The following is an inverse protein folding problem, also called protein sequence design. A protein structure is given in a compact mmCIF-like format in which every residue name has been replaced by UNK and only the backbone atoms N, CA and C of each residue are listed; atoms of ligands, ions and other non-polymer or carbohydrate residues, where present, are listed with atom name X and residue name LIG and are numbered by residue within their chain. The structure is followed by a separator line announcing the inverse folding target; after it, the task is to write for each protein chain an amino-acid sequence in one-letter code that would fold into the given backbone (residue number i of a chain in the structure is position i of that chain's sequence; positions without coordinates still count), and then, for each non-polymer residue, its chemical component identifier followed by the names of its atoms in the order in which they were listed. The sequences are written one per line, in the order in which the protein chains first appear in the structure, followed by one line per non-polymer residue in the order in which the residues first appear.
data_IF_556367603380
#
_entry.id   IF_556367603380
#
_cell.length_a   1.000
_cell.length_b   1.000
_cell.length_c   1.000
_cell.angle_alpha   90.00
_cell.angle_beta   90.00
_cell.angle_gamma   90.00
#
_symmetry.space_group_name_H-M   'P 1'
#
loop_
_entity.id
_entity.type
_entity.pdbx_description
1 polymer ?
#
# COMPACT_ATOMS: atom_id res chain seq x y z
N UNK A 1 37.35 -2.68 5.72
CA UNK A 1 36.21 -1.42 5.39
C UNK A 1 35.43 -1.75 4.65
N UNK A 2 35.86 -2.31 3.29
CA UNK A 2 34.94 -2.46 2.20
C UNK A 2 33.41 -3.04 2.48
N UNK A 3 34.06 -4.67 2.33
CA UNK A 3 32.78 -6.14 2.97
C UNK A 3 32.07 -5.65 4.74
N UNK A 4 32.85 -4.85 5.51
CA UNK A 4 31.91 -4.09 6.76
C UNK A 4 30.44 -2.88 6.35
N UNK A 5 31.12 -2.07 5.13
CA UNK A 5 30.49 -0.94 4.70
C UNK A 5 29.58 -1.84 3.92
N UNK A 6 29.46 -2.49 3.09
CA UNK A 6 28.59 -3.28 2.07
C UNK A 6 27.50 -4.11 2.80
N UNK A 7 28.29 -4.39 3.74
CA UNK A 7 27.78 -5.64 4.85
C UNK A 7 26.17 -5.17 5.71
N UNK A 8 26.84 -3.82 6.28
CA UNK A 8 25.90 -2.64 6.36
C UNK A 8 24.79 -2.06 5.53
N UNK A 9 25.13 -1.86 4.68
CA UNK A 9 24.43 -1.23 3.83
C UNK A 9 23.17 -2.31 3.13
N UNK A 10 23.47 -3.81 2.82
CA UNK A 10 22.96 -4.48 2.07
C UNK A 10 22.39 -5.67 2.98
N UNK A 11 22.66 -5.59 4.53
CA UNK A 11 22.02 -5.76 5.61
C UNK A 11 21.08 -5.21 6.25
N UNK A 12 21.51 -3.94 6.39
CA UNK A 12 20.59 -3.64 7.81
C UNK A 12 19.95 -2.51 6.71
N UNK A 13 20.00 -2.27 5.07
CA UNK A 13 19.43 -1.03 5.01
C UNK A 13 18.86 -1.47 3.90
N UNK A 14 19.22 -2.60 2.91
CA UNK A 14 18.60 -3.17 1.96
C UNK A 14 17.37 -4.19 2.61
N UNK A 15 18.00 -4.99 3.25
CA UNK A 15 17.37 -5.95 3.56
C UNK A 15 16.53 -6.12 4.88
N UNK A 16 17.19 -4.87 6.10
CA UNK A 16 16.45 -5.03 7.60
C UNK A 16 15.15 -4.10 7.20
N UNK A 17 15.17 -3.55 6.17
CA UNK A 17 13.21 -3.32 6.19
C UNK A 17 12.02 -4.08 6.28
N UNK A 18 12.40 -5.23 5.47
CA UNK A 18 11.20 -5.93 4.89
C UNK A 18 10.65 -7.25 6.36
N UNK A 19 11.69 -7.23 7.06
CA UNK A 19 11.16 -8.19 8.67
C UNK A 19 10.17 -7.41 9.08
N UNK A 20 11.00 -5.85 9.49
CA UNK A 20 10.08 -5.50 10.79
C UNK A 20 8.68 -5.41 9.72
N UNK A 21 8.77 -5.02 8.55
CA UNK A 21 7.04 -4.67 7.90
C UNK A 21 6.75 -6.01 8.07
N UNK A 22 6.57 -7.32 7.41
CA UNK A 22 6.23 -8.32 7.73
C UNK A 22 5.62 -9.01 9.19
N UNK A 23 5.90 -8.67 9.99
CA UNK A 23 6.03 -8.70 11.69
C UNK A 23 4.66 -8.03 12.03
N UNK A 24 5.08 -6.58 11.25
CA UNK A 24 4.03 -5.82 12.01
C UNK A 24 2.40 -5.67 11.26
N UNK A 25 2.49 -6.09 9.93
CA UNK A 25 1.29 -6.57 8.91
C UNK A 25 0.49 -6.49 10.15
N UNK A 26 -0.28 -7.66 10.42
CA UNK A 26 -1.31 -8.03 11.45
C UNK A 26 -1.36 -7.40 12.64
N UNK A 27 -0.74 -6.34 12.84
CA UNK A 27 -0.96 -5.43 13.93
C UNK A 27 -1.26 -3.90 13.05
N UNK A 28 -0.89 -3.70 11.80
CA UNK A 28 -0.90 -2.21 11.22
C UNK A 28 -2.74 -2.55 10.69
N UNK A 29 -2.96 -4.13 10.35
CA UNK A 29 -4.14 -4.25 9.43
C UNK A 29 -4.96 -4.73 10.93
N UNK A 30 -5.12 -4.69 11.65
CA UNK A 30 -5.77 -4.63 13.80
C UNK A 30 -5.95 -3.78 14.00
N UNK A 31 -4.98 -2.46 13.75
CA UNK A 31 -5.04 -1.08 14.42
C UNK A 31 -5.63 -0.29 13.36
N UNK A 32 -5.86 -0.61 12.09
CA UNK A 32 -6.73 -0.02 10.81
C UNK A 32 -7.98 -0.13 11.60
N UNK A 33 -8.58 -0.94 12.16
CA UNK A 33 -10.50 -1.29 12.72
C UNK A 33 -10.40 -0.53 13.65
N UNK A 34 -9.94 0.60 14.44
CA UNK A 34 -10.01 0.97 15.50
C UNK A 34 -10.95 2.52 15.20
N UNK A 35 -11.47 2.36 13.96
CA UNK A 35 -12.85 3.53 13.80
C UNK A 35 -13.94 2.90 13.30
N UNK A 36 -13.62 1.54 13.63
CA UNK A 36 -14.63 0.41 13.40
C UNK A 36 -14.92 -0.69 14.89
N UNK A 37 -15.09 0.32 15.61
CA UNK A 37 -15.82 0.06 16.91
C UNK A 37 -17.11 -0.64 16.89
N UNK A 38 -17.49 -1.68 16.10
CA UNK A 38 -18.75 -2.29 16.44
C UNK A 38 -19.17 -3.28 15.00
N UNK A 39 -18.59 -4.06 14.40
CA UNK A 39 -19.30 -5.23 13.91
C UNK A 39 -18.48 -6.54 14.32
N UNK A 40 -19.11 -7.70 13.81
CA UNK A 40 -18.55 -9.26 14.76
C UNK A 40 -17.92 -9.75 13.42
N UNK A 41 -17.14 -10.92 14.10
CA UNK A 41 -16.25 -11.73 13.83
C UNK A 41 -16.18 -12.20 12.37
N UNK A 42 -15.53 -12.02 11.32
CA UNK A 42 -15.58 -12.83 10.32
C UNK A 42 -14.45 -12.64 9.83
N UNK A 43 -13.74 -13.83 9.50
CA UNK A 43 -12.87 -14.45 8.37
C UNK A 43 -12.20 -13.33 7.09
N UNK A 44 -11.59 -12.56 7.87
CA UNK A 44 -10.89 -11.42 6.70
C UNK A 44 -9.75 -11.63 6.08
N UNK A 45 -9.89 -11.94 4.29
CA UNK A 45 -8.80 -11.89 3.66
C UNK A 45 -8.53 -10.64 4.06
N UNK A 46 -6.65 -10.54 4.09
CA UNK A 46 -6.17 -9.14 3.28
C UNK A 46 -4.92 -10.15 2.35
N UNK A 47 -4.79 -9.17 1.28
CA UNK A 47 -3.90 -9.26 0.10
C UNK A 47 -3.19 -8.32 0.58
N UNK A 48 -1.76 -8.72 0.35
CA UNK A 48 -0.48 -7.59 0.75
C UNK A 48 0.24 -7.98 -0.77
N UNK A 49 0.70 -7.22 -1.62
CA UNK A 49 1.23 -7.19 -3.03
C UNK A 49 2.30 -6.40 -2.14
N UNK A 50 3.69 -7.05 -2.34
CA UNK A 50 4.92 -6.23 -2.32
C UNK A 50 5.47 -5.92 -4.01
N UNK A 51 5.85 -5.32 -3.80
CA UNK A 51 6.15 -4.41 -5.35
C UNK A 51 7.52 -3.89 -4.77
N UNK A 52 8.63 -3.99 -6.20
CA UNK A 52 10.09 -3.57 -6.03
C UNK A 52 10.93 -4.27 -5.27
N UNK A 53 10.07 -4.87 -4.00
CA UNK A 53 10.46 -5.93 -3.06
C UNK A 53 10.02 -7.30 -2.68
N UNK A 54 10.98 -8.12 -2.21
CA UNK A 54 10.27 -9.34 -1.91
C UNK A 54 9.61 -9.86 -0.81
N UNK A 55 8.53 -10.52 -0.77
CA UNK A 55 8.10 -10.74 0.20
C UNK A 55 8.90 -11.68 1.66
N UNK A 56 8.81 -11.22 3.04
CA UNK A 56 9.32 -12.42 3.51
C UNK A 56 8.82 -14.04 3.71
N UNK A 57 9.11 -15.18 4.46
CA UNK A 57 8.77 -15.95 4.55
C UNK A 57 7.33 -15.68 5.14
N UNK A 58 6.36 -16.00 4.74
CA UNK A 58 5.27 -16.19 5.65
C UNK A 58 5.01 -16.43 6.81
N UNK A 59 6.03 -17.75 7.31
CA UNK A 59 5.73 -18.45 8.63
C UNK A 59 6.25 -17.25 10.22
N UNK A 60 6.76 -16.07 9.63
CA UNK A 60 6.98 -15.18 10.40
C UNK A 60 5.71 -14.05 11.16
N UNK A 61 4.64 -14.40 9.79
CA UNK A 61 3.26 -13.72 10.54
C UNK A 61 2.54 -14.31 11.72
N UNK A 62 3.13 -15.69 11.92
CA UNK A 62 2.59 -16.65 12.75
C UNK A 62 0.89 -16.65 12.23
N UNK A 63 0.21 -17.99 13.47
CA UNK A 63 -1.04 -17.88 13.33
C UNK A 63 -2.12 -17.06 13.47
N UNK A 64 -2.85 -16.61 12.73
CA UNK A 64 -3.67 -15.23 13.00
C UNK A 64 -5.19 -16.35 13.27
N UNK A 65 -6.02 -16.03 13.95
CA UNK A 65 -7.36 -16.83 14.36
C UNK A 65 -8.26 -15.97 13.63
N UNK A 66 -8.20 -14.99 13.01
CA UNK A 66 -8.99 -13.90 12.52
C UNK A 66 -8.69 -13.30 11.33
N UNK A 67 -7.62 -13.63 10.72
CA UNK A 67 -7.42 -12.69 9.46
C UNK A 67 -6.47 -13.90 8.59
N UNK A 68 -6.96 -13.88 7.56
CA UNK A 68 -5.84 -14.95 6.37
C UNK A 68 -5.25 -13.21 5.55
N UNK A 69 -3.61 -14.09 5.93
CA UNK A 69 -2.87 -12.89 4.87
C UNK A 69 -2.46 -13.61 3.42
N UNK A 70 -3.42 -13.22 2.22
CA UNK A 70 -2.26 -13.71 0.98
C UNK A 70 -1.42 -12.70 0.62
N UNK A 71 0.07 -13.13 0.14
CA UNK A 71 0.79 -12.33 0.00
C UNK A 71 0.90 -12.36 -1.98
N UNK A 72 1.53 -11.62 -2.13
CA UNK A 72 1.66 -11.73 -3.46
C UNK A 72 2.94 -10.68 -4.05
N UNK A 73 3.94 -11.38 -4.49
CA UNK A 73 5.19 -11.30 -5.01
C UNK A 73 5.00 -10.41 -6.68
N UNK A 74 5.62 -9.08 -6.39
CA UNK A 74 5.14 -7.99 -7.64
C UNK A 74 6.47 -8.06 -8.13
N UNK A 75 7.72 -7.83 -7.58
CA UNK A 75 8.95 -7.65 -7.76
C UNK A 75 9.12 -8.14 -9.08
N UNK A 76 9.80 -7.00 -10.03
CA UNK A 76 10.16 -7.11 -11.84
C UNK A 76 9.47 -6.88 -12.50
N UNK A 77 7.86 -6.27 -11.95
CA UNK A 77 7.00 -5.64 -12.77
C UNK A 77 7.06 -4.48 -12.84
N UNK A 78 5.91 -3.84 -13.83
CA UNK A 78 6.17 -2.37 -14.31
C UNK A 78 5.20 -1.57 -13.28
N UNK A 79 5.11 -0.44 -13.37
CA UNK A 79 4.18 0.18 -12.42
C UNK A 79 2.43 0.25 -13.04
N UNK A 80 2.53 0.41 -14.01
CA UNK A 80 1.48 0.41 -14.55
C UNK A 80 0.61 -1.15 -14.44
N UNK A 81 1.52 -2.20 -14.78
CA UNK A 81 1.09 -3.19 -14.55
C UNK A 81 0.71 -4.09 -13.32
N UNK A 82 1.83 -3.15 -11.48
CA UNK A 82 1.70 -3.44 -10.74
C UNK A 82 -0.08 -2.62 -10.26
N UNK A 83 -0.20 -1.71 -11.02
CA UNK A 83 -1.65 -0.98 -10.55
C UNK A 83 -2.85 -1.58 -11.43
N UNK A 84 -2.48 -2.35 -12.59
CA UNK A 84 -3.38 -3.05 -13.31
C UNK A 84 -4.12 -4.06 -12.31
N UNK A 85 -2.74 -4.75 -11.59
CA UNK A 85 -3.11 -6.03 -10.65
C UNK A 85 -3.87 -5.47 -9.01
N UNK A 86 -3.30 -4.47 -8.70
CA UNK A 86 -3.92 -3.54 -7.39
C UNK A 86 -5.66 -3.37 -7.87
N UNK A 87 -5.97 -2.50 -9.11
CA UNK A 87 -7.47 -2.51 -9.81
C UNK A 87 -8.12 -3.39 -9.93
N UNK A 88 -7.69 -5.43 -10.03
CA UNK A 88 -8.60 -5.84 -10.24
C UNK A 88 -8.55 -6.63 -8.88
N UNK A 89 -8.07 -6.30 -8.05
CA UNK A 89 -8.12 -6.35 -6.69
C UNK A 89 -9.34 -6.11 -5.68
N UNK A 90 -9.22 -4.67 -5.86
CA UNK A 90 -10.19 -3.41 -5.53
C UNK A 90 -11.10 -3.69 -5.57
N UNK A 91 -12.08 -4.13 -4.29
CA UNK A 91 -13.68 -4.04 -4.47
C UNK A 91 -14.18 -3.18 -5.40
N UNK A 92 -15.46 -3.71 -6.55
CA UNK A 92 -16.13 -2.61 -7.17
C UNK A 92 -16.83 -2.05 -6.70
N UNK A 93 -17.20 -0.52 -6.72
CA UNK A 93 -18.35 -0.19 -6.17
C UNK A 93 -19.71 -0.64 -6.38
N UNK A 94 -20.02 -1.43 -7.31
CA UNK A 94 -21.27 -1.93 -7.58
C UNK A 94 -21.30 -3.34 -6.76
N UNK A 95 -20.32 -3.44 -6.00
CA UNK A 95 -20.67 -4.91 -5.55
C UNK A 95 -21.30 -4.47 -3.86
N UNK A 96 -21.86 -3.24 -3.43
CA UNK A 96 -22.20 -2.80 -2.48
C UNK A 96 -21.14 -2.87 -1.40
N UNK A 97 -20.19 -2.90 -1.18
CA UNK A 97 -18.81 -2.79 -0.53
C UNK A 97 -18.20 -1.29 -0.88
N UNK A 98 -18.64 0.01 -0.54
CA UNK A 98 -18.35 0.91 -0.67
C UNK A 98 -17.41 1.04 0.22
N UNK A 99 -15.95 0.39 0.25
CA UNK A 99 -14.72 1.24 0.54
C UNK A 99 -14.51 2.84 0.28
N UNK A 100 -15.64 3.84 1.12
CA UNK A 100 -15.61 4.88 0.83
C UNK A 100 -15.14 5.59 2.04
N UNK A 101 -14.09 5.94 2.42
CA UNK A 101 -13.95 6.93 3.38
C UNK A 101 -14.57 8.14 3.42
N UNK A 102 -15.76 8.14 3.58
CA UNK A 102 -16.58 9.42 4.19
C UNK A 102 -16.06 10.67 4.70
N UNK A 103 -15.42 10.90 4.53
CA UNK A 103 -14.35 11.92 5.16
C UNK A 103 -15.41 13.46 5.58
N UNK A 104 -16.37 13.45 4.16
CA UNK A 104 -16.80 14.90 4.10
C UNK A 104 -18.46 14.18 3.53
N UNK A 105 -18.87 13.50 4.78
CA UNK A 105 -20.64 13.26 4.36
C UNK A 105 -20.97 13.41 5.72
N UNK A 106 -22.06 14.26 6.68
CA UNK A 106 -22.90 14.27 7.70
C UNK A 106 -24.09 13.02 7.40
N UNK A 107 -23.56 12.55 6.65
CA UNK A 107 -24.81 11.30 6.32
C UNK A 107 -23.81 9.72 7.32
N UNK A 108 -24.42 9.49 8.55
CA UNK A 108 -23.95 8.70 9.38
C UNK A 108 -24.60 7.48 8.48
N UNK A 109 -23.58 6.20 7.75
CA UNK A 109 -23.67 5.52 6.46
C UNK A 109 -24.03 4.18 7.98
N UNK A 110 -25.41 4.34 8.21
CA UNK A 110 -25.59 3.06 9.25
C UNK A 110 -25.57 1.90 9.02
N UNK A 111 -24.41 0.78 7.69
CA UNK A 111 -24.02 0.14 7.37
C UNK A 111 -22.13 0.56 7.14
N UNK A 112 -21.36 0.02 8.29
CA UNK A 112 -20.42 0.02 8.27
C UNK A 112 -20.20 -1.59 8.01
N UNK A 113 -20.19 -1.72 6.64
CA UNK A 113 -19.89 -3.14 6.58
C UNK A 113 -18.38 -3.71 6.48
N UNK A 114 -18.40 -5.07 6.94
CA UNK A 114 -16.95 -4.90 7.52
C UNK A 114 -16.13 -5.44 6.13
N UNK A 115 -15.37 -5.22 6.38
CA UNK A 115 -13.95 -5.03 5.56
C UNK A 115 -13.56 -6.33 5.18
N UNK A 116 -14.49 -7.55 4.10
CA UNK A 116 -13.92 -8.49 3.61
C UNK A 116 -13.24 -8.15 2.58
N UNK A 117 -11.27 -8.73 2.63
CA UNK A 117 -10.86 -8.08 1.36
C UNK A 117 -10.11 -7.12 1.03
N UNK A 118 -9.16 -6.99 2.15
CA UNK A 118 -8.39 -5.75 2.34
C UNK A 118 -7.50 -5.84 1.46
N UNK A 119 -6.87 -4.81 0.58
CA UNK A 119 -5.94 -4.79 -0.18
C UNK A 119 -4.62 -3.69 0.03
N UNK A 120 -3.63 -3.95 0.52
CA UNK A 120 -2.90 -3.54 1.18
C UNK A 120 -1.64 -3.69 0.00
N UNK A 121 -0.73 -2.56 -0.12
CA UNK A 121 0.47 -2.39 -1.15
C UNK A 121 1.87 -1.92 0.20
N UNK A 122 3.00 -3.09 -0.34
CA UNK A 122 4.08 -3.06 0.17
C UNK A 122 4.67 -2.01 -0.83
N UNK A 123 5.83 -0.80 -0.78
CA UNK A 123 6.36 -0.33 -1.61
C UNK A 123 7.66 0.86 -0.82
N UNK A 124 8.51 0.35 -1.86
CA UNK A 124 9.57 1.40 -1.11
C UNK A 124 9.09 2.92 -1.25
N UNK A 125 9.81 4.10 -0.37
CA UNK A 125 8.88 5.36 -1.10
C UNK A 125 9.75 6.03 -1.60
N UNK A 126 11.11 5.43 -2.20
CA UNK A 126 11.72 5.76 -3.28
C UNK A 126 11.23 5.58 -4.50
N UNK A 127 10.09 4.77 -4.59
CA UNK A 127 9.33 4.80 -5.95
C UNK A 127 8.54 5.65 -5.86
N UNK A 128 9.09 6.61 -6.61
CA UNK A 128 8.29 7.98 -7.51
C UNK A 128 7.34 7.99 -8.41
N UNK A 129 7.09 6.90 -9.17
CA UNK A 129 5.48 6.18 -9.80
C UNK A 129 4.75 6.38 -8.73
N UNK A 130 4.76 6.35 -7.43
CA UNK A 130 3.14 5.92 -6.28
C UNK A 130 2.76 7.73 -6.49
N UNK A 131 3.79 8.77 -6.38
CA UNK A 131 3.36 10.07 -5.79
C UNK A 131 1.77 10.17 -6.75
N UNK A 132 1.62 10.44 -7.51
CA UNK A 132 0.50 11.22 -8.15
C UNK A 132 -0.90 10.11 -7.33
N UNK A 133 -0.93 8.56 -6.66
CA UNK A 133 -2.08 8.36 -6.67
C UNK A 133 -1.78 8.26 -4.98
N UNK A 134 -0.86 9.05 -3.72
CA UNK A 134 -1.24 9.28 -2.97
C UNK A 134 -2.44 10.21 -2.59
N UNK A 135 -3.09 9.78 -1.48
CA UNK A 135 -3.91 10.88 -1.25
C UNK A 135 -3.49 12.45 -0.38
N UNK A 136 -3.38 13.06 -1.14
CA UNK A 136 -2.90 14.27 -0.67
C UNK A 136 -4.39 15.39 0.12
N UNK A 137 -4.21 15.72 1.04
CA UNK A 137 -5.73 16.47 2.18
C UNK A 137 -5.98 17.57 1.10
N UNK A 138 -5.61 17.75 -0.11
CA UNK A 138 -5.84 19.51 -0.62
C UNK A 138 -6.44 19.68 -1.73
N UNK A 139 -6.61 18.66 -2.52
CA UNK A 139 -6.56 18.90 -3.97
C UNK A 139 -8.14 18.70 -3.76
N UNK A 140 -8.77 19.63 -4.32
CA UNK A 140 -9.75 19.82 -4.59
C UNK A 140 -10.25 19.96 -6.37
N UNK A 141 -9.30 19.70 -6.98
CA UNK A 141 -9.74 19.91 -8.68
C UNK A 141 -9.52 18.36 -9.37
N UNK A 142 -11.01 18.49 -9.09
CA UNK A 142 -12.26 16.94 -9.95
C UNK A 142 -12.05 18.40 -11.26
N UNK A 143 -11.31 17.96 -12.39
CA UNK A 143 -11.35 18.34 -14.00
C UNK A 143 -11.49 17.47 -14.72
N UNK A 144 -12.61 16.36 -15.28
CA UNK A 144 -13.02 15.47 -15.64
C UNK A 144 -11.68 14.59 -16.65
N UNK A 145 -12.10 13.05 -16.38
CA UNK A 145 -10.61 12.18 -17.59
C UNK A 145 -10.77 10.58 -16.93
N UNK A 146 -11.91 10.10 -16.86
CA UNK A 146 -12.01 8.84 -16.68
C UNK A 146 -11.64 7.48 -15.52
N UNK A 147 -12.83 6.50 -15.22
CA UNK A 147 -12.68 5.97 -14.50
C UNK A 147 -11.96 5.39 -13.15
N UNK A 148 -12.82 5.57 -12.28
CA UNK A 148 -12.31 4.75 -10.62
C UNK A 148 -10.96 4.67 -10.45
N UNK A 149 -10.54 5.75 -10.14
CA UNK A 149 -8.60 6.16 -10.07
C UNK A 149 -8.76 5.37 -8.31
N UNK A 150 -7.14 4.27 -8.12
CA UNK A 150 -6.87 3.74 -6.95
C UNK A 150 -6.54 5.14 -6.16
N UNK A 151 -6.16 4.82 -5.12
CA UNK A 151 -6.05 5.98 -4.06
C UNK A 151 -4.92 4.74 -3.24
N UNK A 152 -3.89 5.82 -2.75
CA UNK A 152 -2.91 5.17 -1.85
C UNK A 152 -3.40 5.44 -0.14
N UNK A 153 -3.13 5.48 0.72
CA UNK A 153 -3.22 5.54 2.35
C UNK A 153 -2.38 5.10 2.80
N UNK A 154 -1.63 5.92 2.97
CA UNK A 154 -0.48 5.04 4.47
C UNK A 154 -1.01 4.91 5.69
N UNK A 155 -0.41 3.49 5.28
CA UNK A 155 -0.95 3.06 7.00
C UNK A 155 0.65 2.99 8.05
N UNK A 156 1.70 2.41 7.67
CA UNK A 156 2.57 2.38 8.11
C UNK A 156 3.72 2.73 7.44
N UNK A 157 5.07 2.93 8.16
CA UNK A 157 6.33 3.07 7.35
C UNK A 157 7.66 2.47 8.00
N UNK A 158 8.46 2.09 7.77
CA UNK A 158 9.69 1.88 7.96
C UNK A 158 10.49 3.07 7.55
N UNK A 159 11.47 3.57 8.21
CA UNK A 159 12.56 4.68 7.80
C UNK A 159 13.89 4.48 7.40
N UNK A 160 14.27 2.90 7.87
CA UNK A 160 15.35 2.11 7.48
C UNK A 160 15.37 1.25 6.38
N UNK A 161 14.86 1.83 5.32
CA UNK A 161 15.22 0.76 4.16
C UNK A 161 15.46 1.32 3.12
N UNK A 162 16.33 0.88 2.23
CA UNK A 162 17.54 1.40 1.42
C UNK A 162 16.68 0.22 0.16
N UNK A 163 15.80 0.66 -1.01
CA UNK A 163 15.36 0.15 -2.32
C UNK A 163 16.72 -0.14 -3.33
N UNK A 164 17.55 -0.90 -3.29
CA UNK A 164 18.73 -1.58 -4.08
C UNK A 164 18.47 -2.67 -5.23
N UNK A 165 17.10 -2.71 -5.05
CA UNK A 165 16.62 -3.58 -6.50
C UNK A 165 16.79 -2.87 -7.71
N UNK A 166 16.11 -1.61 -7.48
CA UNK A 166 15.79 -0.67 -8.86
C UNK A 166 17.09 0.41 -9.12
N UNK A 167 18.32 -0.34 -9.04
CA UNK A 167 19.41 0.65 -9.27
C UNK A 167 19.72 0.29 -10.15
N UNK A 168 18.88 0.77 -11.18
CA UNK A 168 19.22 1.22 -12.67
C UNK A 168 20.68 1.91 -12.98
N UNK A 169 21.84 1.35 -12.49
CA UNK A 169 23.25 1.88 -12.94
C UNK A 169 23.64 2.71 -13.83
N UNK A 170 23.36 1.86 -14.64
CA UNK A 170 23.81 1.82 -16.64
C UNK A 170 23.21 2.82 -16.73
N UNK A 171 22.08 3.04 -16.69
CA UNK A 171 21.46 4.17 -17.43
C UNK A 171 21.26 5.30 -17.21
N UNK A 172 20.48 5.81 -15.87
CA UNK A 172 20.59 6.76 -14.63
C UNK A 172 22.09 7.99 -14.50
N UNK A 173 23.33 6.69 -14.80
CA UNK A 173 24.31 7.28 -14.01
C UNK A 173 24.31 6.94 -12.27
N UNK A 174 25.55 6.83 -11.79
CA UNK A 174 25.54 6.08 -10.57
C UNK A 174 25.18 7.35 -9.74
N UNK A 175 25.18 8.78 -10.17
CA UNK A 175 25.16 9.89 -8.95
C UNK A 175 23.48 10.14 -8.66
N UNK A 176 22.84 9.82 -9.92
CA UNK A 176 21.42 10.29 -9.84
C UNK A 176 20.95 9.36 -9.22
N UNK A 177 21.49 7.74 -9.28
CA UNK A 177 20.38 6.76 -8.43
C UNK A 177 20.64 6.67 -7.06
N UNK A 178 22.45 7.18 -6.75
CA UNK A 178 22.40 7.39 -5.36
C UNK A 178 21.68 8.17 -4.53
N UNK A 179 21.46 9.09 -5.18
CA UNK A 179 20.49 10.83 -4.69
C UNK A 179 19.44 10.24 -4.34
N UNK A 180 18.71 9.41 -5.36
CA UNK A 180 17.51 8.99 -5.09
C UNK A 180 17.44 7.68 -4.04
N UNK A 181 18.33 6.82 -4.35
CA UNK A 181 17.93 5.95 -3.04
C UNK A 181 18.48 6.47 -1.65
N UNK A 182 19.11 7.54 -1.82
CA UNK A 182 19.33 7.61 -0.26
C UNK A 182 18.38 9.02 0.24
N UNK A 183 17.76 9.78 -0.71
CA UNK A 183 16.90 10.50 -1.00
C UNK A 183 15.83 10.53 -0.04
N UNK A 184 15.28 9.32 -0.61
CA UNK A 184 14.02 9.18 0.05
C UNK A 184 13.71 7.34 1.04
N UNK A 185 14.65 7.36 1.65
CA UNK A 185 14.96 5.95 2.56
C UNK A 185 13.23 5.48 3.53
N UNK A 186 13.14 4.66 2.83
CA UNK A 186 11.94 3.94 3.79
C UNK A 186 11.09 2.87 2.94
N UNK A 187 10.33 1.91 3.25
CA UNK A 187 9.15 0.79 3.04
C UNK A 187 8.06 1.27 3.59
N UNK A 188 7.08 1.78 2.90
CA UNK A 188 5.56 1.79 3.21
C UNK A 188 5.03 1.10 3.27
N UNK A 189 3.77 0.61 3.44
CA UNK A 189 2.52 -0.25 3.67
C UNK A 189 1.50 1.26 3.23
N UNK A 190 0.92 0.99 2.45
CA UNK A 190 -0.65 2.08 1.84
C UNK A 190 -1.91 0.86 1.87
N UNK A 191 -2.85 1.28 2.97
CA UNK A 191 -4.12 0.52 2.14
C UNK A 191 -4.31 1.19 0.81
N UNK A 192 -4.75 0.47 -0.31
CA UNK A 192 -5.64 0.72 -1.11
C UNK A 192 -7.04 0.45 -1.71
N UNK A 193 -7.37 2.00 -1.74
CA UNK A 193 -8.81 2.17 -2.02
C UNK A 193 -8.94 2.59 -3.05
N UNK A 194 -10.74 2.75 -3.46
CA UNK A 194 -11.41 3.69 -4.79
C UNK A 194 -11.84 4.72 -4.60
N UNK A 195 -11.75 5.84 -4.63
CA UNK A 195 -13.02 6.67 -5.07
C UNK A 195 -13.79 7.02 -5.63
N UNK A 196 -15.30 6.77 -5.37
CA UNK A 196 -16.43 7.22 -5.94
C UNK A 196 -16.96 8.83 -5.98
N UNK A 197 -16.84 9.31 -7.84
CA UNK A 197 -17.56 10.47 -7.37
C UNK A 197 -19.28 9.83 -7.39
N UNK A 198 -19.69 10.11 -6.45
CA UNK A 198 -21.29 10.58 -6.09
C UNK A 198 -22.12 11.02 -7.51
N UNK A 199 -22.58 10.80 -8.60
CA UNK A 199 -22.82 11.40 -9.21
C UNK A 199 -24.45 12.03 -8.76
N UNK A 200 -24.16 13.34 -8.98
CA UNK A 200 -25.39 14.61 -8.54
C UNK A 200 -26.73 13.79 -9.22
N UNK A 201 -27.48 13.30 -8.82
CA UNK A 201 -28.77 13.03 -9.24
C UNK A 201 -29.33 14.46 -10.07
N UNK A 202 -29.88 14.33 -11.14
CA UNK A 202 -30.25 15.85 -11.92
C UNK A 202 -31.24 15.71 -11.18
N UNK A 203 -31.97 16.56 -10.29
CA UNK A 203 -33.20 17.22 -10.26
C UNK A 203 -34.33 17.07 -10.97
N UNK A 204 -35.13 16.20 -11.40
CA UNK A 204 -36.73 15.87 -12.13
C UNK A 204 -37.35 17.41 -11.65
#
# INVERSE_FOLDING_TARGET
MFNSIMGILLGVYHQGGVIPTQIGIPAILSGSRSDLNKAPVVNNTAHVFWWKTYSPPLWLLGDMANLTIRTHDLMGISGADMLKRLDQRVPQCNDGSILGYSRYSGIKSHTAQSLTNLTVLVAPDSATFLDPYIQHTDNKDTNGGDQLAVQLNRLWRYDRHLNMDDMAFSDDGIFATLKRVLGRPGLNVWLVTRFVLLAKHPNI
#
